data_IF_801133621867
#
_entry.id   IF_801133621867
#
_cell.length_a   1.000
_cell.length_b   1.000
_cell.length_c   1.000
_cell.angle_alpha   90.00
_cell.angle_beta   90.00
_cell.angle_gamma   90.00
#
_symmetry.space_group_name_H-M   'P 1'
#
loop_
_entity.id
_entity.type
_entity.pdbx_description
1 polymer ?
#
# COMPACT_ATOMS: atom_id res chain seq x y z
N UNK A 1 -14.82 -41.05 9.54
CA UNK A 1 -14.30 -39.59 9.19
C UNK A 1 -14.52 -38.97 8.21
N UNK A 2 -15.80 -38.57 8.28
CA UNK A 2 -16.52 -37.37 6.78
C UNK A 2 -15.13 -36.54 6.52
N UNK A 3 -14.57 -36.78 5.38
CA UNK A 3 -14.02 -35.44 4.73
C UNK A 3 -15.49 -34.25 4.97
N UNK A 4 -15.05 -33.66 5.52
CA UNK A 4 -15.89 -32.19 6.01
C UNK A 4 -15.21 -31.43 4.03
N UNK A 5 -16.03 -31.14 3.24
CA UNK A 5 -15.78 -30.91 2.16
C UNK A 5 -15.59 -29.36 2.20
N UNK A 6 -14.45 -28.70 2.81
CA UNK A 6 -13.75 -27.62 3.11
C UNK A 6 -13.98 -26.83 2.13
N UNK A 7 -15.66 -26.19 1.47
CA UNK A 7 -16.14 -25.10 0.84
C UNK A 7 -15.29 -23.61 0.17
N UNK A 8 -14.13 -23.74 0.86
CA UNK A 8 -13.77 -22.26 1.21
C UNK A 8 -13.12 -21.87 -0.19
N UNK A 9 -13.38 -20.53 -1.39
CA UNK A 9 -13.27 -20.06 -2.29
C UNK A 9 -11.63 -20.20 -1.94
N UNK A 10 -10.87 -20.30 -3.51
CA UNK A 10 -9.84 -20.26 -4.12
C UNK A 10 -9.24 -19.71 -4.98
N UNK A 11 -8.12 -19.35 -4.98
CA UNK A 11 -7.20 -18.49 -6.04
C UNK A 11 -7.07 -19.36 -7.65
N UNK A 12 -7.93 -18.50 -8.56
CA UNK A 12 -7.46 -19.54 -9.66
C UNK A 12 -5.82 -20.04 -10.03
N UNK A 13 -4.71 -19.59 -9.31
CA UNK A 13 -3.50 -20.20 -9.27
C UNK A 13 -2.41 -19.24 -8.70
N UNK A 14 -1.38 -18.97 -8.84
CA UNK A 14 -0.12 -18.79 -8.66
C UNK A 14 -0.36 -17.17 -9.35
N UNK A 15 -0.27 -16.58 -9.81
CA UNK A 15 -0.70 -15.27 -10.53
C UNK A 15 -1.70 -14.92 -9.75
N UNK A 16 -2.86 -14.92 -9.32
CA UNK A 16 -4.63 -14.90 -8.75
C UNK A 16 -3.82 -14.45 -7.33
N UNK A 17 -2.76 -15.40 -6.87
CA UNK A 17 -2.72 -14.94 -5.30
C UNK A 17 -1.45 -13.99 -5.23
N UNK A 18 -0.38 -13.99 -5.96
CA UNK A 18 0.45 -12.94 -5.95
C UNK A 18 0.07 -11.93 -6.30
N UNK A 19 -1.02 -11.85 -7.19
CA UNK A 19 -1.46 -10.02 -7.82
C UNK A 19 -2.09 -9.62 -6.53
N UNK A 20 -3.01 -10.64 -6.32
CA UNK A 20 -3.73 -10.15 -4.87
C UNK A 20 -3.23 -9.67 -3.70
N UNK A 21 -2.20 -10.51 -3.05
CA UNK A 21 -1.50 -10.05 -1.90
C UNK A 21 -0.34 -9.12 -2.71
N UNK A 22 0.02 -9.02 -3.57
CA UNK A 22 0.59 -7.92 -4.04
C UNK A 22 -0.24 -6.47 -4.03
N UNK A 23 -1.55 -6.34 -4.26
CA UNK A 23 -2.35 -5.54 -4.00
C UNK A 23 -2.79 -5.25 -2.58
N UNK A 24 -2.71 -6.36 -2.13
CA UNK A 24 -3.10 -6.19 -0.50
C UNK A 24 -1.93 -4.83 0.13
N UNK A 25 -0.40 -5.80 -0.52
CA UNK A 25 0.72 -4.91 0.46
C UNK A 25 0.75 -3.72 -0.10
N UNK A 26 0.84 -3.50 -1.64
CA UNK A 26 0.92 -1.99 -2.30
C UNK A 26 -0.43 -1.13 -2.01
N UNK A 27 -0.08 -0.54 -1.13
CA UNK A 27 -1.15 0.41 -0.49
C UNK A 27 -0.99 2.23 -0.59
N UNK A 28 -1.60 2.53 0.01
CA UNK A 28 -1.09 4.10 0.73
C UNK A 28 0.29 4.00 1.25
N UNK A 29 0.64 3.10 2.11
CA UNK A 29 1.95 3.07 2.80
C UNK A 29 3.37 3.19 1.64
N UNK A 30 2.73 2.77 0.61
CA UNK A 30 4.45 2.54 -0.07
C UNK A 30 3.99 4.31 -0.98
N UNK A 31 2.86 4.93 -1.61
CA UNK A 31 2.62 6.13 -1.46
C UNK A 31 3.15 6.64 -1.02
N UNK A 32 2.61 7.33 -0.10
CA UNK A 32 2.79 8.58 1.18
C UNK A 32 3.86 7.97 2.50
N UNK A 33 3.58 7.35 2.73
CA UNK A 33 4.39 7.41 4.39
C UNK A 33 6.04 6.76 4.25
N UNK A 34 6.32 5.83 2.99
CA UNK A 34 7.44 4.99 2.51
C UNK A 34 8.45 6.49 2.19
N UNK A 35 7.82 7.72 1.11
CA UNK A 35 8.90 8.61 0.44
C UNK A 35 9.04 9.18 1.64
N UNK A 36 8.37 9.52 3.12
CA UNK A 36 8.39 10.40 3.83
C UNK A 36 9.32 9.96 4.53
N UNK A 37 9.23 8.51 5.22
CA UNK A 37 10.14 8.35 5.95
C UNK A 37 11.64 7.90 5.40
N UNK A 38 11.31 7.31 4.04
CA UNK A 38 13.25 7.71 3.22
C UNK A 38 13.53 9.21 3.36
N UNK A 39 13.05 9.85 3.24
CA UNK A 39 13.17 11.61 3.23
C UNK A 39 13.49 11.90 4.51
N UNK A 40 12.97 11.57 5.85
CA UNK A 40 12.94 12.04 7.12
C UNK A 40 14.41 11.04 7.42
N UNK A 41 14.33 10.15 7.20
CA UNK A 41 15.21 9.35 8.17
C UNK A 41 16.52 8.86 7.27
N UNK A 42 17.06 9.32 6.39
CA UNK A 42 18.47 9.75 5.90
C UNK A 42 18.19 8.86 4.17
N UNK A 43 17.29 8.92 3.55
CA UNK A 43 17.08 8.63 2.27
C UNK A 43 17.87 7.48 2.13
N UNK A 44 19.55 7.54 0.97
CA UNK A 44 19.36 6.16 0.52
C UNK A 44 20.02 4.88 1.67
N UNK A 45 20.31 5.36 2.78
CA UNK A 45 20.52 4.42 3.31
C UNK A 45 18.91 3.94 4.27
N UNK A 46 18.16 4.74 4.45
CA UNK A 46 16.75 4.25 4.79
C UNK A 46 16.51 3.22 3.71
N UNK A 47 16.27 3.40 2.63
CA UNK A 47 15.82 2.47 1.30
C UNK A 47 17.26 1.06 1.31
N UNK A 48 18.53 1.11 1.78
CA UNK A 48 19.11 -0.08 1.96
C UNK A 48 18.63 -1.22 3.19
N UNK A 49 18.64 -0.38 4.32
CA UNK A 49 18.10 -0.90 5.45
C UNK A 49 16.99 -1.75 5.12
N UNK A 50 15.49 -0.48 4.38
CA UNK A 50 14.26 -1.52 4.25
C UNK A 50 14.29 -2.19 3.42
N UNK A 51 15.48 -2.61 2.33
CA UNK A 51 15.61 -3.22 1.01
C UNK A 51 16.20 -4.77 2.38
N UNK A 52 17.58 -4.39 3.01
CA UNK A 52 17.56 -5.72 3.94
C UNK A 52 16.51 -6.68 4.70
N UNK A 53 15.85 -5.81 5.33
CA UNK A 53 14.82 -6.06 6.33
C UNK A 53 13.64 -7.16 5.29
N UNK A 54 13.32 -6.71 3.98
CA UNK A 54 12.57 -7.09 3.69
C UNK A 54 12.93 -8.71 3.04
N UNK A 55 14.21 -8.30 2.38
CA UNK A 55 14.72 -10.02 1.86
C UNK A 55 14.83 -10.69 3.00
N UNK A 56 15.27 -10.55 4.04
CA UNK A 56 15.47 -11.18 5.16
C UNK A 56 13.90 -11.45 5.94
N UNK A 57 14.20 -10.36 7.38
CA UNK A 57 12.63 -10.77 8.02
C UNK A 57 11.05 -11.06 7.40
N UNK A 58 11.23 -9.73 6.23
CA UNK A 58 9.82 -9.65 6.05
C UNK A 58 9.56 -10.95 5.13
N UNK A 59 10.42 -11.36 4.10
CA UNK A 59 10.34 -12.80 3.32
C UNK A 59 9.97 -13.81 4.17
N UNK A 60 10.73 -13.67 5.13
CA UNK A 60 10.38 -15.36 6.24
C UNK A 60 9.14 -14.82 6.73
N UNK A 61 8.60 -13.92 7.25
CA UNK A 61 7.31 -13.81 7.67
C UNK A 61 5.96 -13.77 6.94
N UNK A 62 6.14 -13.31 5.53
CA UNK A 62 5.35 -13.11 4.43
C UNK A 62 5.29 -15.24 4.40
N UNK A 63 6.39 -16.08 3.94
CA UNK A 63 5.77 -17.26 4.36
C UNK A 63 5.21 -17.80 5.05
N UNK A 64 5.72 -16.96 6.68
CA UNK A 64 4.96 -18.18 7.70
C UNK A 64 3.24 -17.88 8.15
N UNK A 65 3.50 -16.43 7.29
CA UNK A 65 1.80 -16.45 7.72
C UNK A 65 0.94 -17.19 6.29
N UNK A 66 1.59 -16.84 5.47
CA UNK A 66 0.78 -17.45 3.99
C UNK A 66 0.87 -19.33 4.50
N UNK A 67 1.86 -20.01 4.76
CA UNK A 67 2.24 -21.42 5.32
C UNK A 67 0.94 -21.35 6.17
N UNK A 68 0.84 -20.79 7.22
CA UNK A 68 0.07 -21.13 8.03
C UNK A 68 -1.82 -21.26 7.74
N UNK A 69 -2.25 -19.72 6.96
CA UNK A 69 -3.14 -20.02 5.69
C UNK A 69 -3.29 -20.75 5.44
N UNK A 70 -2.27 -21.73 4.61
CA UNK A 70 -2.78 -22.73 3.98
C UNK A 70 -2.97 -24.15 4.13
N UNK A 71 -2.00 -23.96 5.53
CA UNK A 71 -2.11 -25.31 6.41
C UNK A 71 -3.35 -25.28 6.58
N UNK A 72 -4.05 -24.32 7.46
CA UNK A 72 -5.34 -24.62 8.56
C UNK A 72 -6.71 -24.52 7.65
N UNK A 73 -6.67 -23.76 6.57
CA UNK A 73 -7.82 -23.38 5.19
C UNK A 73 -8.99 -22.60 6.05
N UNK A 74 -8.58 -21.54 7.30
CA UNK A 74 -8.96 -20.85 7.74
C UNK A 74 -8.92 -19.42 7.99
N UNK A 75 -9.60 -18.92 8.83
CA UNK A 75 -8.74 -16.83 8.84
C UNK A 75 -8.27 -17.23 10.27
N UNK A 76 -7.82 -15.94 10.42
CA UNK A 76 -6.50 -15.63 11.62
C UNK A 76 -6.50 -16.28 12.96
N UNK A 77 -7.92 -16.00 13.68
CA UNK A 77 -8.19 -16.53 14.83
C UNK A 77 -8.35 -18.23 14.32
N UNK A 78 -9.19 -18.53 13.25
CA UNK A 78 -9.16 -20.01 13.59
C UNK A 78 -7.86 -21.15 13.10
N UNK A 79 -6.96 -20.30 12.25
CA UNK A 79 -6.02 -20.92 12.20
C UNK A 79 -4.87 -21.01 13.66
N UNK A 80 -4.60 -19.81 14.52
CA UNK A 80 -3.93 -19.90 15.53
C UNK A 80 -5.26 -21.08 16.56
N UNK A 81 -6.16 -20.88 16.24
CA UNK A 81 -7.24 -22.07 17.61
C UNK A 81 -6.40 -23.50 17.21
N UNK A 82 -6.49 -23.56 15.78
CA UNK A 82 -6.54 -24.80 15.31
C UNK A 82 -4.79 -25.89 16.16
N UNK A 83 -3.84 -24.35 16.05
CA UNK A 83 -2.55 -25.16 17.22
C UNK A 83 -2.85 -25.33 18.55
N UNK A 84 -3.64 -24.25 18.79
CA UNK A 84 -3.56 -23.90 20.38
C UNK A 84 -5.10 -25.19 21.26
N UNK A 85 -5.31 -26.33 20.64
CA UNK A 85 -5.72 -27.09 21.32
C UNK A 85 -5.51 -27.44 22.97
N UNK A 86 -4.30 -27.51 22.94
CA UNK A 86 -3.70 -27.83 24.46
C UNK A 86 -3.28 -25.99 25.07
N UNK A 87 -3.45 -25.07 24.62
CA UNK A 87 -2.80 -23.60 24.60
C UNK A 87 -3.29 -22.74 24.43
N UNK A 88 -4.57 -22.64 24.65
CA UNK A 88 -6.06 -21.69 24.57
C UNK A 88 -5.46 -20.29 24.41
N UNK A 89 -4.18 -19.60 24.97
CA UNK A 89 -3.79 -18.84 24.90
C UNK A 89 -3.28 -18.26 23.81
N UNK A 90 -3.12 -19.27 22.62
CA UNK A 90 -2.39 -18.39 21.29
C UNK A 90 -3.08 -18.51 20.30
N UNK A 91 -5.16 -18.56 20.90
CA UNK A 91 -6.17 -17.76 20.59
C UNK A 91 -5.66 -16.32 20.24
N UNK A 92 -5.61 -15.84 21.30
CA UNK A 92 -5.26 -14.63 21.44
C UNK A 92 -4.34 -13.87 20.41
N UNK A 93 -3.49 -14.48 19.58
CA UNK A 93 -2.55 -14.22 18.67
C UNK A 93 -3.47 -13.98 17.26
N UNK A 94 -4.43 -14.68 17.02
CA UNK A 94 -5.87 -14.56 16.36
C UNK A 94 -6.79 -13.63 15.88
N UNK A 95 -6.43 -13.16 17.56
CA UNK A 95 -7.71 -11.94 17.75
C UNK A 95 -6.83 -10.70 17.35
N UNK A 96 -5.82 -10.58 17.74
CA UNK A 96 -5.15 -9.44 17.42
C UNK A 96 -4.70 -9.18 16.30
N UNK A 97 -4.36 -10.35 15.34
CA UNK A 97 -4.53 -10.15 14.13
C UNK A 97 -5.73 -10.06 13.09
N UNK A 98 -6.96 -10.31 13.50
CA UNK A 98 -8.47 -9.78 12.90
C UNK A 98 -8.69 -8.35 13.59
N UNK A 99 -8.42 -7.69 14.64
CA UNK A 99 -8.33 -6.73 15.06
C UNK A 99 -8.07 -5.63 14.94
N UNK A 100 -6.69 -6.01 13.84
CA UNK A 100 -5.67 -4.91 13.56
C UNK A 100 -6.40 -4.30 12.26
N UNK A 101 -7.06 -4.95 11.30
CA UNK A 101 -7.64 -4.43 10.35
C UNK A 101 -8.90 -3.89 10.46
N UNK A 102 -9.66 -4.17 11.43
CA UNK A 102 -10.98 -3.67 11.84
C UNK A 102 -10.38 -2.66 12.76
N UNK A 103 -9.64 -1.65 13.19
CA UNK A 103 -8.85 -0.66 13.53
C UNK A 103 -8.47 0.08 12.22
N UNK A 104 -8.09 -0.30 11.13
CA UNK A 104 -7.62 0.21 9.68
C UNK A 104 -8.77 0.72 9.01
N UNK A 105 -9.42 -0.06 8.66
CA UNK A 105 -10.47 -0.06 7.54
C UNK A 105 -11.11 1.21 7.67
N UNK A 106 -11.77 1.76 9.07
CA UNK A 106 -12.48 3.08 9.10
C UNK A 106 -11.72 4.16 8.93
N UNK A 107 -10.23 4.25 8.84
CA UNK A 107 -9.57 5.44 8.66
C UNK A 107 -9.24 5.33 7.22
N UNK A 108 -8.95 4.31 6.35
CA UNK A 108 -8.65 3.81 5.36
C UNK A 108 -9.32 4.23 4.60
N UNK A 109 -11.06 3.82 4.78
CA UNK A 109 -12.13 4.21 3.79
C UNK A 109 -11.75 5.57 3.77
N UNK A 110 -12.00 6.09 4.79
CA UNK A 110 -11.95 8.19 4.63
C UNK A 110 -11.07 8.57 3.61
N UNK A 111 -9.98 7.99 4.00
CA UNK A 111 -8.92 8.71 2.90
C UNK A 111 -9.09 7.89 1.36
N UNK A 112 -9.57 7.17 1.14
CA UNK A 112 -9.93 6.48 0.32
C UNK A 112 -11.02 7.36 -0.60
N UNK A 113 -11.95 7.91 -0.07
CA UNK A 113 -13.04 8.82 -0.38
C UNK A 113 -12.34 10.44 -0.50
N UNK A 114 -11.18 10.42 0.47
CA UNK A 114 -10.06 11.93 -0.54
C UNK A 114 -9.76 11.74 -1.42
N UNK A 115 -8.92 10.37 -1.83
CA UNK A 115 -8.35 10.02 -3.06
C UNK A 115 -9.40 10.01 -4.15
N UNK A 116 -11.11 9.39 -4.34
CA UNK A 116 -11.69 9.47 -5.45
C UNK A 116 -11.93 11.44 -5.25
N UNK A 117 -12.12 11.82 -4.11
CA UNK A 117 -12.55 13.45 -4.73
C UNK A 117 -11.02 13.87 -5.30
N UNK A 118 -9.78 13.93 -5.19
CA UNK A 118 -9.11 14.95 -5.92
C UNK A 118 -8.66 14.09 -7.22
N UNK A 119 -8.88 12.76 -7.45
CA UNK A 119 -9.42 12.06 -8.79
C UNK A 119 -10.15 13.00 -9.53
N UNK A 120 -10.90 12.91 -9.06
CA UNK A 120 -12.55 13.74 -9.64
C UNK A 120 -12.55 15.09 -10.30
N UNK A 121 -11.46 16.07 -9.19
CA UNK A 121 -11.09 17.26 -9.44
C UNK A 121 -10.10 17.29 -10.60
N UNK A 122 -9.43 16.64 -10.29
CA UNK A 122 -8.18 16.41 -11.48
C UNK A 122 -8.60 16.30 -13.02
N UNK A 123 -10.09 15.27 -13.15
CA UNK A 123 -10.78 14.98 -14.61
C UNK A 123 -11.65 16.25 -14.95
N UNK A 124 -12.16 16.96 -13.87
CA UNK A 124 -12.76 17.98 -14.25
C UNK A 124 -11.90 19.19 -14.56
N UNK A 125 -10.27 19.53 -14.36
CA UNK A 125 -9.42 20.37 -14.95
C UNK A 125 -9.21 21.51 -13.39
N UNK A 126 -9.22 20.85 -12.75
CA UNK A 126 -9.43 22.13 -11.26
C UNK A 126 -8.21 21.66 -10.58
N UNK A 127 -7.02 21.34 -11.28
CA UNK A 127 -6.27 21.04 -10.81
C UNK A 127 -5.12 22.11 -10.08
N UNK A 128 -5.47 23.28 -10.41
CA UNK A 128 -4.78 24.62 -9.34
C UNK A 128 -5.02 25.20 -8.05
N UNK A 129 -6.86 24.73 -8.37
CA UNK A 129 -7.27 24.51 -7.05
C UNK A 129 -7.16 23.97 -6.01
N UNK A 130 -7.12 22.68 -6.25
CA UNK A 130 -6.59 21.83 -5.36
C UNK A 130 -4.93 21.95 -4.89
N UNK A 131 -4.18 22.70 -5.77
CA UNK A 131 -3.14 23.59 -5.04
C UNK A 131 -3.29 24.76 -3.99
N UNK A 132 -4.44 25.33 -4.39
CA UNK A 132 -4.55 26.66 -3.46
C UNK A 132 -4.37 26.60 -2.13
N UNK A 133 -4.23 27.12 -1.04
CA UNK A 133 -3.90 26.76 0.35
C UNK A 133 -4.96 26.98 0.82
N UNK A 134 -5.45 25.71 1.85
CA UNK A 134 -6.63 25.64 2.86
C UNK A 134 -7.45 24.90 1.99
N UNK A 135 -7.39 24.57 0.91
CA UNK A 135 -8.57 23.69 -0.08
C UNK A 135 -8.41 22.63 0.42
N UNK A 136 -7.68 21.70 1.14
CA UNK A 136 -7.73 20.29 1.60
C UNK A 136 -8.72 20.48 3.16
N UNK A 137 -8.01 21.25 3.70
CA UNK A 137 -9.10 21.29 4.86
C UNK A 137 -10.55 21.97 5.09
N UNK A 138 -10.55 22.98 4.11
CA UNK A 138 -11.76 23.41 4.14
C UNK A 138 -12.72 22.11 3.72
N UNK A 139 -12.29 21.44 2.54
CA UNK A 139 -12.71 20.17 2.05
C UNK A 139 -13.07 19.09 3.08
N UNK A 140 -12.23 18.75 4.15
CA UNK A 140 -12.36 17.76 4.95
C UNK A 140 -13.44 18.33 6.58
N UNK A 141 -13.41 19.67 6.34
CA UNK A 141 -14.35 20.43 7.23
C UNK A 141 -15.92 20.25 6.73
N UNK A 142 -15.59 20.33 5.52
CA UNK A 142 -17.38 19.88 5.30
C UNK A 142 -17.65 18.34 5.03
N UNK A 143 -18.16 18.08 5.84
CA UNK A 143 -18.88 16.72 6.59
C UNK A 143 -19.61 15.90 5.20
N UNK A 144 -20.68 16.73 4.90
CA UNK A 144 -21.40 16.04 3.66
C UNK A 144 -20.89 15.79 1.99
N UNK A 145 -19.61 16.31 2.05
CA UNK A 145 -18.76 15.92 1.27
C UNK A 145 -17.69 14.65 0.97
N UNK A 146 -17.15 14.38 2.37
CA UNK A 146 -16.49 13.70 3.12
C UNK A 146 -17.43 12.32 3.00
N UNK A 147 -18.43 12.29 3.89
CA UNK A 147 -19.01 11.54 3.84
C UNK A 147 -19.72 10.84 2.53
N UNK A 148 -20.09 11.41 1.79
CA UNK A 148 -20.12 11.02 0.36
C UNK A 148 -19.22 10.64 -0.09
N UNK A 149 -17.82 11.32 -0.27
CA UNK A 149 -16.75 10.46 -1.04
C UNK A 149 -16.44 9.16 0.20
N UNK A 150 -16.43 9.19 1.51
CA UNK A 150 -16.30 7.96 2.29
C UNK A 150 -17.42 6.71 1.82
N UNK A 151 -18.30 6.78 1.80
CA UNK A 151 -19.84 6.02 1.10
C UNK A 151 -19.74 5.51 0.14
N UNK A 152 -18.98 6.47 -0.93
CA UNK A 152 -18.93 5.53 -2.20
C UNK A 152 -17.78 4.81 -2.51
N UNK A 153 -16.64 4.94 -1.80
CA UNK A 153 -15.13 4.28 -1.83
C UNK A 153 -15.52 2.85 -1.46
N UNK A 154 -16.46 2.96 0.13
CA UNK A 154 -17.12 1.85 0.69
C UNK A 154 -18.12 0.90 -0.20
N UNK A 155 -18.90 1.38 -0.39
CA UNK A 155 -19.84 0.88 -1.33
C UNK A 155 -18.95 -0.18 -2.82
N UNK A 156 -17.79 0.84 -3.26
CA UNK A 156 -16.77 0.17 -4.62
C UNK A 156 -16.31 -0.83 -3.69
N UNK A 157 -15.75 -0.79 -2.53
CA UNK A 157 -14.70 -2.37 -2.21
C UNK A 157 -15.88 -3.65 -1.24
N UNK A 158 -17.17 -3.09 -1.21
CA UNK A 158 -18.00 -3.67 -0.77
C UNK A 158 -18.33 -4.65 -1.99
N UNK A 159 -18.88 -3.93 -3.08
CA UNK A 159 -19.48 -4.69 -4.35
C UNK A 159 -18.24 -5.44 -4.69
N UNK A 160 -16.88 -5.23 -4.45
CA UNK A 160 -15.69 -6.53 -5.05
C UNK A 160 -15.64 -7.27 -4.29
N UNK A 161 -15.79 -7.75 -2.82
CA UNK A 161 -15.68 -8.52 -2.07
C UNK A 161 -17.07 -9.21 -1.69
N UNK A 162 -17.91 -8.72 -2.33
CA UNK A 162 -19.46 -9.47 -2.57
C UNK A 162 -19.63 -10.62 -3.62
N UNK A 163 -18.84 -10.24 -4.45
CA UNK A 163 -18.21 -10.66 -5.97
C UNK A 163 -17.68 -11.78 -5.50
N UNK A 164 -16.72 -12.19 -4.09
CA UNK A 164 -15.82 -13.22 -3.78
C UNK A 164 -14.68 -12.97 -4.32
N UNK A 165 -14.13 -14.13 -3.81
CA UNK A 165 -12.45 -14.00 -3.94
C UNK A 165 -12.16 -14.03 -5.61
N UNK A 166 -12.78 -15.24 -6.05
CA UNK A 166 -11.80 -15.44 -7.48
C UNK A 166 -12.60 -14.21 -8.89
N UNK A 167 -13.69 -14.06 -8.44
CA UNK A 167 -14.92 -12.98 -9.31
C UNK A 167 -14.86 -11.37 -9.01
N UNK A 168 -14.11 -11.09 -7.85
CA UNK A 168 -14.24 -9.82 -7.38
C UNK A 168 -12.33 -9.69 -7.04
N UNK A 169 -12.37 -10.05 -5.90
CA UNK A 169 -10.67 -9.42 -5.31
C UNK A 169 -9.67 -10.24 -6.13
N UNK A 170 -9.88 -11.16 -7.14
CA UNK A 170 -8.62 -11.52 -7.89
C UNK A 170 -8.57 -11.09 -9.24
N UNK A 171 -9.78 -10.57 -9.96
CA UNK A 171 -10.52 -10.64 -10.96
C UNK A 171 -9.47 -8.54 -11.00
N UNK A 172 -10.47 -7.92 -9.85
CA UNK A 172 -9.86 -6.53 -9.69
C UNK A 172 -8.45 -6.41 -9.59
N UNK A 173 -7.75 -7.14 -8.74
CA UNK A 173 -6.21 -7.53 -9.05
C UNK A 173 -5.64 -7.64 -10.12
N UNK A 174 -6.26 -8.55 -10.77
CA UNK A 174 -4.91 -8.69 -12.76
C UNK A 174 -5.13 -7.45 -13.01
N UNK A 175 -6.66 -6.67 -13.03
CA UNK A 175 -6.76 -5.86 -13.95
C UNK A 175 -5.87 -4.75 -13.19
N UNK A 176 -5.94 -4.29 -11.74
CA UNK A 176 -5.94 -2.77 -11.30
C UNK A 176 -3.82 -2.95 -11.70
N UNK A 177 -3.33 -3.79 -10.92
CA UNK A 177 -2.21 -3.86 -10.79
C UNK A 177 -1.12 -3.82 -11.84
N UNK A 178 -1.13 -4.40 -12.87
CA UNK A 178 -0.42 -4.29 -14.07
C UNK A 178 -0.16 -2.84 -14.30
N UNK A 179 -1.93 -2.06 -14.09
CA UNK A 179 -1.68 -0.83 -15.08
C UNK A 179 -1.27 0.09 -13.82
N UNK A 180 -1.33 -0.24 -12.42
CA UNK A 180 -0.67 0.85 -11.25
C UNK A 180 0.76 0.81 -11.73
N UNK A 181 1.48 -0.66 -11.69
CA UNK A 181 2.63 -0.62 -12.26
C UNK A 181 2.85 0.09 -13.79
N UNK A 182 2.40 0.34 -14.70
CA UNK A 182 2.92 1.04 -15.84
C UNK A 182 2.36 2.75 -15.19
N UNK A 183 1.41 3.37 -14.55
CA UNK A 183 1.46 4.54 -14.01
C UNK A 183 2.45 4.58 -12.87
N UNK A 184 3.20 4.06 -12.36
CA UNK A 184 4.30 4.37 -11.14
C UNK A 184 5.23 4.61 -12.04
N UNK A 185 5.42 4.04 -13.34
CA UNK A 185 6.76 3.84 -14.23
C UNK A 185 6.58 5.39 -14.70
N UNK A 186 5.73 5.67 -15.32
CA UNK A 186 5.07 7.33 -15.98
C UNK A 186 5.41 7.95 -15.24
N UNK A 187 5.00 7.98 -13.94
CA UNK A 187 4.90 9.20 -13.03
C UNK A 187 6.30 9.18 -12.90
N UNK A 188 6.75 7.72 -12.67
CA UNK A 188 8.51 8.26 -11.55
C UNK A 188 9.69 8.67 -12.98
N UNK A 189 9.54 8.57 -14.24
CA UNK A 189 9.81 8.97 -15.11
C UNK A 189 9.74 10.60 -15.21
N UNK A 190 8.38 11.47 -15.03
CA UNK A 190 8.05 12.31 -14.97
C UNK A 190 8.61 12.92 -13.91
N UNK A 191 8.60 12.56 -12.49
CA UNK A 191 9.98 13.42 -11.49
C UNK A 191 10.71 13.54 -11.98
N UNK A 192 11.28 12.29 -12.14
CA UNK A 192 12.80 12.48 -12.40
C UNK A 192 13.23 13.09 -13.31
N UNK A 193 12.55 13.32 -14.27
CA UNK A 193 13.24 14.20 -15.43
C UNK A 193 12.91 15.82 -15.63
N UNK A 194 12.26 16.17 -14.17
CA UNK A 194 12.27 17.96 -13.76
C UNK A 194 13.40 18.42 -13.72
N UNK A 195 13.55 19.77 -13.86
CA UNK A 195 15.02 20.75 -13.47
C UNK A 195 14.93 20.15 -11.72
N UNK A 196 16.18 20.24 -11.47
CA UNK A 196 16.12 20.14 -9.73
C UNK A 196 15.89 19.17 -9.16
N UNK A 197 15.27 17.57 -9.97
CA UNK A 197 15.10 16.40 -9.53
C UNK A 197 16.37 15.44 -9.08
N UNK A 198 17.27 15.88 -10.02
CA UNK A 198 18.83 15.02 -9.95
C UNK A 198 19.47 14.84 -8.21
N UNK A 199 19.01 16.01 -7.77
CA UNK A 199 19.17 15.96 -6.31
C UNK A 199 18.78 15.00 -5.69
N UNK A 200 17.32 15.07 -5.67
CA UNK A 200 16.10 14.06 -5.05
C UNK A 200 16.80 12.64 -5.43
N UNK A 201 16.93 12.15 -6.82
CA UNK A 201 17.21 10.83 -7.01
C UNK A 201 18.45 10.67 -6.43
N UNK A 202 19.79 11.31 -6.59
CA UNK A 202 20.67 11.11 -5.51
C UNK A 202 20.63 10.95 -4.07
N UNK A 203 19.87 11.51 -3.48
CA UNK A 203 19.61 11.59 -2.12
C UNK A 203 19.06 10.26 -1.76
N UNK A 204 18.22 9.82 -2.13
CA UNK A 204 17.08 8.57 -2.67
C UNK A 204 17.98 7.35 -2.80
N UNK A 205 18.52 7.49 -3.75
CA UNK A 205 19.06 6.01 -4.32
C UNK A 205 20.75 5.95 -3.72
N UNK A 206 21.32 7.19 -3.33
CA UNK A 206 22.93 6.86 -2.31
C UNK A 206 23.33 7.06 -1.15
N UNK A 207 23.48 5.30 -0.08
CA UNK A 207 23.46 5.62 0.79
C UNK A 207 24.68 6.16 1.32
N UNK A 208 24.35 7.11 2.31
CA UNK A 208 25.02 8.14 3.05
C UNK A 208 25.20 7.76 4.00
N UNK A 209 26.32 6.62 5.11
CA UNK A 209 26.66 6.31 6.19
C UNK A 209 26.37 7.37 7.35
N UNK A 210 26.45 8.95 6.83
CA UNK A 210 26.34 10.34 8.07
C UNK A 210 25.12 10.07 8.40
N UNK A 211 24.34 9.64 7.76
CA UNK A 211 22.80 10.22 7.77
C UNK A 211 22.26 8.42 8.28
N UNK A 212 22.60 7.81 8.75
CA UNK A 212 22.23 6.56 9.69
C UNK A 212 22.45 7.16 11.23
N UNK A 213 21.12 6.68 11.35
CA UNK A 213 20.40 6.50 12.88
C UNK A 213 20.32 4.95 13.25
N UNK A 214 19.83 4.87 14.62
CA UNK A 214 18.91 3.78 15.23
C UNK A 214 17.98 3.42 14.76
N UNK A 215 16.88 5.12 14.97
CA UNK A 215 15.79 5.45 14.15
C UNK A 215 15.56 5.05 13.16
N UNK A 216 16.29 5.32 12.04
CA UNK A 216 16.79 4.43 10.39
C UNK A 216 16.19 3.12 10.47
N UNK A 217 16.67 2.76 11.41
CA UNK A 217 16.42 1.13 11.73
C UNK A 217 14.86 0.79 11.58
N UNK A 218 14.69 1.57 13.30
CA UNK A 218 13.49 1.18 13.64
C UNK A 218 12.21 1.55 12.90
N UNK A 219 12.51 2.45 12.01
CA UNK A 219 11.74 3.19 11.49
C UNK A 219 11.24 2.45 10.18
N UNK A 220 12.67 1.56 9.12
CA UNK A 220 12.43 0.80 8.26
C UNK A 220 11.54 0.31 8.02
N UNK A 221 12.07 -1.26 9.75
CA UNK A 221 11.25 -1.78 10.18
C UNK A 221 9.83 -1.89 10.16
N UNK A 222 9.44 -0.87 11.25
CA UNK A 222 8.17 -1.06 10.66
C UNK A 222 6.99 -0.27 9.37
N UNK A 223 7.88 0.48 8.87
CA UNK A 223 7.56 0.71 7.23
C UNK A 223 7.28 -0.61 6.52
N UNK A 224 8.16 -1.88 6.93
CA UNK A 224 8.44 -3.23 6.43
C UNK A 224 7.32 -4.05 6.89
N UNK A 225 7.18 -3.73 7.86
CA UNK A 225 5.84 -4.57 8.35
C UNK A 225 4.41 -4.10 7.98
N UNK A 226 4.21 -2.63 8.10
CA UNK A 226 3.44 -2.02 7.40
C UNK A 226 2.73 -2.54 5.87
N UNK A 227 4.14 -2.07 5.34
CA UNK A 227 3.74 -2.65 3.69
C UNK A 227 3.64 -3.92 3.00
N UNK A 228 4.18 -4.83 3.83
CA UNK A 228 3.97 -5.94 3.61
C UNK A 228 2.80 -6.95 4.27
N UNK A 229 1.96 -5.80 5.06
CA UNK A 229 0.76 -6.28 5.70
C UNK A 229 1.16 -7.65 6.46
N UNK A 230 2.00 -7.50 7.38
CA UNK A 230 2.49 -8.46 8.27
C UNK A 230 1.74 -8.49 9.46
N UNK A 231 1.46 -9.51 10.12
CA UNK A 231 0.96 -9.39 11.28
C UNK A 231 -0.58 -8.54 11.47
N UNK A 232 -1.33 -8.35 10.19
CA UNK A 232 -2.96 -8.21 9.86
C UNK A 232 -3.60 -9.06 9.53
N UNK A 233 -3.63 -10.18 9.64
CA UNK A 233 -4.23 -11.76 9.29
C UNK A 233 -4.71 -11.75 7.70
N UNK A 234 -3.87 -10.76 6.70
CA UNK A 234 -4.60 -10.58 5.61
C UNK A 234 -3.73 -11.86 4.63
N UNK A 235 -1.94 -12.25 5.05
CA UNK A 235 -1.28 -12.68 4.39
C UNK A 235 -1.60 -14.72 4.88
N UNK A 236 -2.69 -14.57 6.23
CA UNK A 236 -3.16 -15.85 6.78
C UNK A 236 -4.28 -15.86 5.97
N UNK A 237 -5.56 -15.37 5.57
CA UNK A 237 -6.66 -15.23 5.00
C UNK A 237 -6.20 -15.75 3.65
N UNK A 238 -5.28 -14.77 3.04
CA UNK A 238 -5.26 -15.25 1.68
C UNK A 238 -4.23 -16.55 1.29
N UNK A 239 -3.17 -16.70 1.83
CA UNK A 239 -2.90 -18.34 2.44
C UNK A 239 -4.34 -19.28 2.51
N UNK A 240 -5.20 -18.94 3.19
CA UNK A 240 -6.33 -19.78 2.71
C UNK A 240 -6.54 -20.22 1.89
N UNK A 241 -6.70 -19.46 1.03
CA UNK A 241 -6.96 -19.59 -0.72
C UNK A 241 -6.26 -19.84 -1.38
N UNK A 242 -4.92 -19.87 -1.39
CA UNK A 242 -3.98 -20.81 -1.91
C UNK A 242 -4.49 -22.47 -2.36
N UNK A 243 -4.16 -22.50 -4.05
CA UNK A 243 -3.87 -24.29 -4.01
C UNK A 243 -2.93 -24.98 -3.08
N UNK A 244 -3.16 -26.23 -3.15
CA UNK A 244 -1.85 -27.06 -2.77
C UNK A 244 -0.71 -27.14 -3.46
N UNK A 245 -0.75 -27.26 -4.66
CA UNK A 245 -0.13 -27.19 -5.87
C UNK A 245 0.87 -25.92 -6.12
N UNK A 246 0.32 -24.90 -5.51
CA UNK A 246 1.25 -23.34 -5.93
C UNK A 246 2.22 -23.38 -4.57
N UNK A 247 3.42 -23.22 -5.10
CA UNK A 247 4.52 -22.96 -4.44
C UNK A 247 3.80 -21.80 -3.42
N UNK A 248 4.49 -21.93 -2.39
CA UNK A 248 4.35 -20.79 -1.60
C UNK A 248 5.51 -19.73 -1.42
N UNK A 249 6.95 -20.15 -1.07
CA UNK A 249 8.40 -19.71 -1.89
C UNK A 249 8.37 -18.46 -2.64
N UNK A 250 7.72 -19.38 -3.98
CA UNK A 250 7.98 -18.38 -5.35
C UNK A 250 6.75 -17.76 -4.92
N UNK A 251 5.85 -17.93 -4.48
CA UNK A 251 4.57 -16.86 -4.91
C UNK A 251 4.57 -15.71 -3.75
N UNK A 252 5.22 -16.11 -2.68
CA UNK A 252 5.44 -15.13 -1.31
C UNK A 252 7.08 -14.17 -1.97
N UNK A 253 7.95 -14.70 -2.47
CA UNK A 253 8.98 -14.50 -2.97
C UNK A 253 8.30 -13.05 -4.33
N UNK A 254 7.61 -13.68 -5.03
CA UNK A 254 7.06 -12.18 -6.51
C UNK A 254 6.64 -11.03 -5.59
N UNK A 255 5.52 -11.58 -4.52
CA UNK A 255 4.97 -10.23 -3.85
C UNK A 255 5.70 -9.76 -3.06
N UNK A 256 6.35 -9.96 -2.22
CA UNK A 256 7.93 -9.35 -1.99
C UNK A 256 8.59 -8.22 -2.60
N UNK A 257 9.15 -9.29 -3.72
CA UNK A 257 9.97 -8.13 -4.75
C UNK A 257 8.74 -6.76 -5.78
N UNK A 258 7.52 -7.43 -5.78
CA UNK A 258 6.33 -6.60 -6.22
C UNK A 258 6.66 -5.38 -5.72
N UNK A 259 5.79 -5.49 -3.95
CA UNK A 259 5.63 -4.74 -2.60
C UNK A 259 6.88 -3.64 -2.75
N UNK A 260 8.56 -4.16 -2.57
CA UNK A 260 9.56 -3.32 -2.46
C UNK A 260 9.98 -2.48 -4.20
N UNK A 261 9.09 -2.87 -5.39
CA UNK A 261 9.88 -2.68 -6.25
C UNK A 261 8.45 -1.10 -6.61
N UNK A 262 7.43 -1.45 -6.14
CA UNK A 262 6.15 -0.33 -6.04
C UNK A 262 6.70 0.69 -4.63
N UNK A 263 7.51 0.43 -3.81
CA UNK A 263 7.94 0.83 -2.75
C UNK A 263 9.20 2.39 -3.43
N UNK A 264 9.76 1.58 -3.85
CA UNK A 264 11.19 2.27 -4.53
C UNK A 264 10.58 3.19 -5.58
N UNK A 265 9.89 2.85 -6.50
CA UNK A 265 8.62 3.53 -7.36
C UNK A 265 8.40 4.75 -6.80
N UNK A 266 7.82 4.56 -6.04
CA UNK A 266 6.94 5.53 -5.17
C UNK A 266 7.98 6.69 -4.68
N UNK A 267 8.60 6.39 -4.27
CA UNK A 267 10.00 6.94 -3.69
C UNK A 267 10.43 7.81 -5.19
N UNK A 268 11.04 7.44 -6.15
CA UNK A 268 11.34 8.24 -7.17
C UNK A 268 9.92 9.22 -7.47
N UNK A 269 9.23 8.77 -7.95
CA UNK A 269 7.37 9.64 -7.79
C UNK A 269 8.08 10.57 -7.18
N UNK A 270 8.06 11.02 -5.85
CA UNK A 270 7.43 11.95 -4.84
C UNK A 270 9.03 13.11 -4.23
N UNK A 271 9.76 12.01 -3.68
CA UNK A 271 11.13 12.64 -3.38
C UNK A 271 11.97 13.61 -4.89
N UNK A 272 11.84 12.46 -6.20
CA UNK A 272 12.45 14.01 -7.22
C UNK A 272 11.99 15.23 -7.10
N UNK A 273 10.25 14.90 -6.91
CA UNK A 273 9.46 15.89 -7.18
C UNK A 273 9.37 16.97 -6.34
N UNK A 274 9.85 16.10 -5.34
CA UNK A 274 9.52 17.80 -4.01
C UNK A 274 10.86 18.65 -4.15
N UNK A 275 12.11 17.27 -4.23
CA UNK A 275 13.38 18.28 -3.87
C UNK A 275 13.41 19.27 -5.08
N UNK A 276 12.84 19.19 -6.12
CA UNK A 276 12.66 20.24 -7.69
C UNK A 276 12.29 21.28 -6.98
N UNK A 277 10.92 21.61 -6.64
CA UNK A 277 9.83 22.09 -5.84
C UNK A 277 10.80 23.02 -5.01
N UNK A 278 10.64 22.30 -3.92
CA UNK A 278 11.24 23.04 -2.52
C UNK A 278 13.17 23.51 -3.01
N UNK A 279 13.87 23.04 -3.70
CA UNK A 279 15.04 23.64 -3.96
C UNK A 279 15.99 22.80 -3.52
N UNK A 280 15.71 21.80 -2.95
CA UNK A 280 16.27 20.10 -2.67
C UNK A 280 16.07 20.06 -0.74
N UNK A 281 15.21 20.84 -0.16
CA UNK A 281 14.92 20.85 1.25
C UNK A 281 13.76 19.60 1.50
N UNK A 282 14.77 18.09 2.52
CA UNK A 282 14.02 17.20 2.89
C UNK A 282 12.66 17.29 3.75
N UNK A 283 13.09 18.46 4.41
CA UNK A 283 11.92 18.59 5.34
C UNK A 283 10.71 19.20 4.93
N UNK A 284 10.56 19.57 3.66
CA UNK A 284 9.16 20.17 3.36
C UNK A 284 8.39 19.04 2.75
N UNK A 285 9.15 17.67 2.78
CA UNK A 285 8.20 15.99 2.86
C UNK A 285 7.36 16.19 4.16
N UNK A 286 5.86 16.62 3.97
CA UNK A 286 5.38 16.54 5.04
C UNK A 286 4.66 15.10 5.75
N UNK A 287 4.39 14.81 6.47
CA UNK A 287 3.71 13.58 7.36
C UNK A 287 2.26 13.48 6.45
N UNK A 288 2.16 11.71 6.46
CA UNK A 288 0.83 11.55 6.28
C UNK A 288 -0.21 11.99 4.97
N UNK A 289 -1.55 12.31 5.46
CA UNK A 289 -2.44 12.73 3.94
C UNK A 289 -2.07 14.49 3.80
N UNK A 290 -1.45 15.27 4.35
CA UNK A 290 -0.76 16.52 3.84
C UNK A 290 0.23 16.43 2.81
N UNK A 291 1.42 15.49 2.38
CA UNK A 291 2.15 14.63 1.52
C UNK A 291 0.98 14.41 0.28
N UNK A 292 0.68 14.06 0.41
CA UNK A 292 -0.53 13.80 -0.85
C UNK A 292 -1.73 14.73 -1.15
N UNK A 293 -2.42 15.45 -0.12
CA UNK A 293 -3.49 16.32 -0.46
C UNK A 293 -2.94 17.65 -0.56
N UNK A 294 -1.59 17.96 -0.53
CA UNK A 294 -1.40 19.40 0.02
C UNK A 294 -0.19 19.63 -0.65
N UNK A 295 0.42 18.48 -0.49
CA UNK A 295 2.38 19.29 -0.93
C UNK A 295 2.25 18.76 -2.58
N UNK A 296 2.04 17.80 -2.86
CA UNK A 296 1.67 17.02 -4.67
C UNK A 296 1.10 17.31 -5.28
N UNK A 297 -0.41 18.34 -4.96
CA UNK A 297 -0.72 19.01 -5.75
C UNK A 297 0.36 20.45 -6.13
N UNK A 298 0.53 21.10 -4.94
CA UNK A 298 1.28 22.33 -5.17
C UNK A 298 2.79 21.82 -6.17
N UNK A 299 2.98 20.79 -6.04
CA UNK A 299 3.98 20.12 -6.86
C UNK A 299 3.73 20.00 -8.26
N UNK A 300 2.50 19.66 -8.42
CA UNK A 300 2.30 19.28 -9.84
C UNK A 300 1.60 20.90 -10.59
N UNK A 301 0.91 21.62 -9.65
CA UNK A 301 0.49 22.74 -10.35
C UNK A 301 1.93 23.63 -11.04
N UNK A 302 3.16 23.42 -10.04
CA UNK A 302 4.33 24.44 -10.54
C UNK A 302 5.20 23.72 -11.68
N UNK A 303 4.21 22.43 -12.28
CA UNK A 303 4.97 21.43 -13.26
C UNK A 303 4.31 21.53 -14.74
N UNK A 304 5.11 21.42 -15.65
CA UNK A 304 4.46 21.27 -17.33
C UNK A 304 3.59 20.11 -16.76
N UNK A 305 2.05 20.33 -17.84
CA UNK A 305 1.82 18.75 -17.72
C UNK A 305 1.17 18.52 -16.21
N UNK A 306 1.02 19.48 -14.80
CA UNK A 306 0.77 18.81 -13.67
C UNK A 306 -1.01 18.50 -13.84
N UNK A 307 -1.76 18.81 -14.74
CA UNK A 307 -3.36 18.16 -14.20
C UNK A 307 -3.25 16.88 -14.81
N UNK A 308 -2.30 16.67 -15.87
CA UNK A 308 -2.16 15.28 -16.56
C UNK A 308 -1.85 14.41 -15.63
N UNK A 309 0.08 14.64 -15.17
CA UNK A 309 0.50 14.33 -14.09
C UNK A 309 -0.39 13.62 -13.01
N UNK A 310 -1.77 14.58 -12.42
CA UNK A 310 -2.12 14.73 -11.23
C UNK A 310 -3.43 13.75 -11.79
N UNK A 311 -3.82 13.54 -12.73
CA UNK A 311 -4.65 12.33 -12.86
C UNK A 311 -4.35 11.15 -13.31
N UNK A 312 -3.04 10.81 -13.53
CA UNK A 312 -2.06 9.77 -13.32
C UNK A 312 -1.82 9.36 -11.91
N UNK A 313 -1.64 9.80 -11.54
CA UNK A 313 -1.43 9.88 -9.97
C UNK A 313 -2.30 9.58 -8.66
N UNK A 314 -3.70 10.26 -9.17
CA UNK A 314 -4.58 10.11 -7.97
C UNK A 314 -5.37 8.42 -8.89
N UNK A 315 -5.14 8.44 -9.77
CA UNK A 315 -5.56 7.01 -10.11
C UNK A 315 -4.81 6.17 -9.87
N UNK A 316 -3.72 6.16 -9.79
CA UNK A 316 -2.40 5.23 -8.92
C UNK A 316 -2.36 4.53 -8.02
N UNK A 317 -2.82 6.23 -7.20
CA UNK A 317 -3.23 6.27 -5.74
C UNK A 317 -4.80 5.69 -5.13
N UNK A 318 -5.41 5.82 -6.01
CA UNK A 318 -7.19 4.86 -6.47
C UNK A 318 -7.09 3.12 -6.11
N UNK A 319 -6.37 2.95 -7.33
CA UNK A 319 -5.81 1.66 -7.48
C UNK A 319 -5.37 1.01 -6.38
N UNK A 320 -4.16 1.31 -5.76
CA UNK A 320 -3.67 0.92 -4.76
C UNK A 320 -4.40 1.40 -3.24
N UNK A 321 -5.35 2.20 -3.34
CA UNK A 321 -6.15 2.47 -1.99
C UNK A 321 -7.04 1.17 -2.13
N UNK A 322 -7.97 0.96 -3.39
CA UNK A 322 -8.90 -0.02 -3.11
C UNK A 322 -8.52 -1.15 -3.39
N UNK A 323 -7.46 -2.27 -3.86
CA UNK A 323 -6.48 -3.68 -3.77
C UNK A 323 -6.53 -3.52 -1.92
N UNK A 324 -5.71 -2.72 -1.49
CA UNK A 324 -5.40 -2.78 0.02
C UNK A 324 -6.75 -2.76 0.80
N UNK A 325 -7.85 -1.99 0.58
CA UNK A 325 -9.12 -1.67 1.38
C UNK A 325 -9.40 -2.79 1.09
N UNK A 326 -9.43 -3.88 0.23
CA UNK A 326 -10.66 -5.02 -0.66
C UNK A 326 -9.73 -6.02 0.64
N UNK A 327 -8.35 -6.47 0.58
CA UNK A 327 -7.72 -7.10 1.74
C UNK A 327 -7.86 -7.26 3.30
N UNK A 328 -8.00 -5.68 3.75
CA UNK A 328 -8.04 -5.14 4.50
C UNK A 328 -9.24 -5.77 5.30
N UNK A 329 -10.49 -5.50 4.06
CA UNK A 329 -12.15 -5.72 4.83
C UNK A 329 -11.88 -7.74 4.88
N UNK A 330 -11.36 -7.85 3.83
CA UNK A 330 -11.70 -9.24 3.73
C UNK A 330 -10.87 -10.55 4.78
N UNK A 331 -10.17 -9.89 5.56
CA UNK A 331 -9.33 -10.35 6.11
C UNK A 331 -9.82 -10.36 7.81
#
# INVERSE_FOLDING_TARGET
MEKEKNNRSSFSGKIGFVLSAAGASVGLGNIWRFPYLAAKYGGGIFLLIYILLALTFGYTMIVAESALGRMTRKSPVGAFKFFGKKAGWLSFGGWINAIIPVLIVPYYSVIGGWVIKYFVEYLKGNGAKLAEDGYFSKFISNGLSTEICFIVFCMFTLIIIYAGVRNGIERVSKFMMPILVVLSVIIAIYSVTRPGALAGVKYFLVPNPKNFSWMTVVTAMGQMFYSLSIAMGILVTFGSYMKKDTSIEDSTRNVEVFDTAIAIMAGLMIIPAVFAFSGGDPDTLQAGPSLMFITIPKVFDSMGFGTFAGILFFLLVLFAAVTSSIALTES
#
